data_IF_959228758038
#
_entry.id   IF_959228758038
#
_cell.length_a   1.000
_cell.length_b   1.000
_cell.length_c   1.000
_cell.angle_alpha   90.00
_cell.angle_beta   90.00
_cell.angle_gamma   90.00
#
_symmetry.space_group_name_H-M   'P 1'
#
loop_
_entity.id
_entity.type
_entity.pdbx_description
1 polymer ?
#
# COMPACT_ATOMS: atom_id res chain seq x y z
N UNK A 1 62.91 -55.89 58.16
CA UNK A 1 63.02 -55.47 57.23
C UNK A 1 61.77 -54.48 56.93
N UNK A 2 62.22 -52.78 56.93
CA UNK A 2 61.13 -51.78 56.96
C UNK A 2 60.65 -51.63 55.64
N UNK A 3 59.62 -51.54 55.12
CA UNK A 3 58.79 -51.11 53.86
C UNK A 3 57.97 -50.28 53.88
N UNK A 4 57.70 -49.00 53.47
CA UNK A 4 57.06 -47.64 54.01
C UNK A 4 55.50 -47.80 53.62
N UNK A 5 55.06 -47.52 54.21
CA UNK A 5 53.44 -47.31 53.65
C UNK A 5 53.31 -45.89 53.00
N UNK A 6 52.82 -45.86 51.94
CA UNK A 6 52.88 -45.15 50.67
C UNK A 6 52.03 -43.85 51.27
N UNK A 7 52.21 -42.77 51.82
CA UNK A 7 51.08 -41.31 51.67
C UNK A 7 51.14 -40.97 50.00
N UNK A 8 49.89 -40.90 49.53
CA UNK A 8 50.14 -40.29 47.65
C UNK A 8 49.20 -40.55 47.39
N UNK A 9 47.98 -39.92 47.66
CA UNK A 9 47.12 -39.10 46.70
C UNK A 9 46.64 -38.23 47.71
N UNK A 10 46.94 -37.23 48.56
CA UNK A 10 46.36 -35.86 49.01
C UNK A 10 47.44 -35.21 48.36
N UNK A 11 48.80 -34.97 47.69
CA UNK A 11 49.26 -33.80 47.09
C UNK A 11 49.03 -33.79 45.59
N UNK A 12 48.50 -34.58 44.87
CA UNK A 12 48.45 -34.83 43.34
C UNK A 12 47.47 -34.00 43.20
N UNK A 13 46.12 -33.63 44.43
CA UNK A 13 44.45 -32.67 43.84
C UNK A 13 45.77 -31.43 44.12
N UNK A 14 46.72 -31.24 45.16
CA UNK A 14 46.67 -29.69 45.37
C UNK A 14 47.21 -29.35 44.30
N UNK A 15 48.22 -29.61 43.31
CA UNK A 15 49.08 -28.74 42.03
C UNK A 15 47.88 -28.57 41.30
N UNK A 16 46.85 -29.71 40.66
CA UNK A 16 45.73 -29.29 39.80
C UNK A 16 44.91 -28.22 40.38
N UNK A 17 44.12 -28.19 42.06
CA UNK A 17 43.67 -27.25 42.42
C UNK A 17 44.53 -25.72 41.90
N UNK A 18 45.74 -25.60 42.31
CA UNK A 18 46.41 -24.76 42.77
C UNK A 18 46.56 -23.70 41.27
N UNK A 19 47.14 -24.86 40.48
CA UNK A 19 46.59 -24.17 38.35
C UNK A 19 45.17 -23.89 38.18
N UNK A 20 43.91 -24.61 38.77
CA UNK A 20 42.81 -24.39 38.41
C UNK A 20 42.63 -22.95 39.42
N UNK A 21 43.06 -22.69 39.75
CA UNK A 21 42.82 -21.82 40.61
C UNK A 21 43.63 -20.41 40.06
N UNK A 22 44.44 -20.53 39.68
CA UNK A 22 45.30 -19.44 39.10
C UNK A 22 45.17 -19.07 37.53
N UNK A 23 44.66 -20.12 36.62
CA UNK A 23 43.49 -20.38 35.54
C UNK A 23 42.78 -18.93 35.72
N UNK A 24 41.92 -19.57 37.26
CA UNK A 24 40.73 -18.45 36.97
C UNK A 24 40.53 -17.34 37.43
N UNK A 25 41.74 -16.87 38.12
CA UNK A 25 41.98 -15.61 38.53
C UNK A 25 42.34 -15.31 37.19
N UNK A 26 43.30 -15.63 36.59
CA UNK A 26 43.84 -14.97 35.42
C UNK A 26 42.66 -14.50 34.53
N UNK A 27 41.45 -15.53 34.29
CA UNK A 27 40.31 -15.73 33.37
C UNK A 27 39.03 -14.51 34.04
N UNK A 28 39.18 -14.43 34.98
CA UNK A 28 38.36 -13.28 35.91
C UNK A 28 39.06 -12.22 35.62
N UNK A 29 39.92 -11.70 35.67
CA UNK A 29 40.83 -10.50 35.33
C UNK A 29 40.71 -10.18 33.98
N UNK A 30 41.13 -11.10 33.21
CA UNK A 30 40.92 -10.98 31.49
C UNK A 30 42.51 -10.85 31.35
N UNK A 31 43.22 -10.92 32.13
CA UNK A 31 44.81 -10.77 31.89
C UNK A 31 45.84 -12.02 31.09
N UNK A 32 44.69 -12.33 29.81
CA UNK A 32 45.05 -13.36 29.08
C UNK A 32 46.43 -13.64 28.48
N UNK A 33 46.67 -12.51 28.32
CA UNK A 33 47.74 -12.22 27.04
C UNK A 33 49.31 -12.13 28.01
N UNK A 34 49.54 -12.61 29.22
CA UNK A 34 50.37 -12.50 29.84
C UNK A 34 51.66 -13.86 29.60
N UNK A 35 50.75 -14.88 29.09
CA UNK A 35 51.71 -16.13 29.26
C UNK A 35 52.93 -16.39 28.60
N UNK A 36 54.21 -16.34 29.97
CA UNK A 36 55.46 -16.29 29.15
C UNK A 36 55.50 -17.65 28.62
N UNK A 37 55.36 -18.21 28.40
CA UNK A 37 55.66 -19.70 27.19
C UNK A 37 54.97 -20.05 26.25
N UNK A 38 55.28 -19.66 24.79
CA UNK A 38 54.88 -19.82 23.30
C UNK A 38 55.78 -21.28 23.53
N UNK A 39 54.44 -22.18 23.32
CA UNK A 39 54.70 -23.63 22.50
C UNK A 39 53.51 -23.15 21.30
N UNK A 40 54.51 -23.23 20.42
CA UNK A 40 53.41 -23.13 18.86
C UNK A 40 52.77 -24.45 18.64
N UNK A 41 51.11 -24.26 18.41
CA UNK A 41 50.46 -25.59 17.83
C UNK A 41 50.47 -25.23 16.27
N UNK A 42 50.60 -25.89 15.64
CA UNK A 42 50.87 -26.61 14.07
C UNK A 42 49.38 -26.83 13.74
N UNK A 43 49.00 -25.67 13.05
CA UNK A 43 47.94 -25.80 12.42
C UNK A 43 47.44 -26.40 11.08
N UNK A 44 47.15 -27.66 10.98
CA UNK A 44 46.27 -28.87 10.24
C UNK A 44 45.33 -28.32 9.94
N UNK A 45 45.06 -27.99 8.98
CA UNK A 45 44.19 -27.60 7.90
C UNK A 45 43.07 -29.12 7.55
N UNK A 46 42.65 -29.23 8.26
CA UNK A 46 41.58 -30.24 7.42
C UNK A 46 40.54 -29.98 6.37
N UNK A 47 40.58 -30.18 4.80
CA UNK A 47 39.81 -29.87 3.49
C UNK A 47 38.83 -31.10 3.65
N UNK A 48 37.90 -31.09 3.81
CA UNK A 48 36.91 -32.52 3.18
C UNK A 48 36.07 -31.99 2.24
N UNK A 49 36.52 -32.26 0.35
CA UNK A 49 35.79 -31.84 -0.57
C UNK A 49 35.10 -33.68 -0.74
N UNK A 50 33.58 -33.27 -0.29
CA UNK A 50 32.85 -34.44 -0.70
C UNK A 50 31.80 -34.13 -2.03
N UNK A 51 32.15 -34.95 -3.01
CA UNK A 51 31.62 -34.72 -4.12
C UNK A 51 30.13 -35.02 -4.26
N UNK A 52 29.26 -34.46 -4.74
CA UNK A 52 27.67 -35.16 -4.64
C UNK A 52 27.74 -35.98 -6.48
N UNK A 53 27.05 -36.77 -6.59
CA UNK A 53 27.17 -37.87 -8.03
C UNK A 53 25.49 -36.93 -8.84
N UNK A 54 25.73 -36.79 -9.62
CA UNK A 54 24.43 -36.34 -10.40
C UNK A 54 23.72 -37.85 -11.11
N UNK A 55 22.53 -38.43 -10.85
CA UNK A 55 21.79 -39.38 -11.57
C UNK A 55 20.46 -38.78 -12.15
N UNK A 56 21.12 -39.44 -12.98
CA UNK A 56 20.07 -38.79 -14.38
C UNK A 56 19.26 -39.59 -14.59
N UNK A 57 17.45 -39.01 -14.40
CA UNK A 57 16.03 -39.89 -14.81
C UNK A 57 15.45 -39.06 -15.24
N UNK A 58 14.92 -38.21 -16.43
CA UNK A 58 14.21 -37.97 -16.74
C UNK A 58 12.93 -38.86 -17.39
N UNK A 59 11.69 -38.74 -16.79
CA UNK A 59 10.50 -39.42 -17.83
C UNK A 59 9.67 -37.74 -18.01
N UNK A 60 8.95 -37.98 -19.27
CA UNK A 60 8.06 -36.67 -19.46
C UNK A 60 6.19 -37.17 -18.57
N UNK A 61 6.27 -35.81 -18.07
CA UNK A 61 4.65 -36.22 -17.52
C UNK A 61 4.00 -34.89 -18.35
N UNK A 62 3.00 -34.99 -18.69
CA UNK A 62 1.60 -34.52 -19.71
C UNK A 62 0.93 -33.04 -18.56
N UNK A 63 0.94 -31.90 -19.33
CA UNK A 63 0.78 -30.73 -19.05
C UNK A 63 -0.90 -30.70 -18.44
N UNK A 64 -1.51 -30.90 -17.05
CA UNK A 64 -2.80 -30.86 -16.97
C UNK A 64 -2.58 -29.67 -15.79
N UNK A 65 -2.54 -28.40 -15.91
CA UNK A 65 -3.28 -27.07 -15.75
C UNK A 65 -3.94 -27.02 -14.04
N UNK A 66 -3.01 -28.25 -13.41
CA UNK A 66 -3.69 -27.81 -11.76
C UNK A 66 -2.50 -27.23 -10.99
N UNK A 67 -1.77 -26.03 -10.77
CA UNK A 67 -0.84 -25.60 -9.81
C UNK A 67 -1.13 -26.77 -8.13
N UNK A 68 -0.10 -27.59 -8.69
CA UNK A 68 0.35 -28.08 -7.40
C UNK A 68 1.95 -27.27 -6.50
N UNK A 69 1.51 -27.03 -5.43
CA UNK A 69 2.99 -25.98 -4.90
C UNK A 69 4.03 -27.01 -4.71
N UNK A 70 4.99 -26.86 -5.35
CA UNK A 70 5.99 -27.01 -5.39
C UNK A 70 6.75 -26.77 -4.07
N UNK A 71 6.67 -27.33 -3.08
CA UNK A 71 7.84 -27.39 -1.91
C UNK A 71 9.01 -26.79 -2.78
N UNK A 72 8.91 -25.54 -2.40
CA UNK A 72 10.63 -24.79 -2.39
C UNK A 72 11.76 -25.56 -1.42
N UNK A 73 12.76 -24.90 -1.48
CA UNK A 73 14.17 -24.98 -0.12
C UNK A 73 13.57 -24.48 0.78
N UNK A 74 13.83 -25.07 1.79
CA UNK A 74 13.19 -24.99 3.23
C UNK A 74 14.00 -23.44 3.77
N UNK A 75 13.10 -22.57 3.38
CA UNK A 75 13.28 -21.01 3.47
C UNK A 75 13.47 -20.90 5.14
N UNK A 76 14.33 -20.68 5.85
CA UNK A 76 14.31 -20.92 7.41
C UNK A 76 13.15 -19.90 7.90
N UNK A 77 12.05 -20.33 8.65
CA UNK A 77 11.20 -19.55 9.16
C UNK A 77 11.29 -18.15 9.39
N UNK A 78 11.12 -17.36 8.95
CA UNK A 78 11.31 -15.99 8.94
C UNK A 78 10.72 -15.59 10.95
N UNK A 79 9.77 -16.00 11.09
CA UNK A 79 9.60 -16.33 12.49
C UNK A 79 10.42 -16.67 13.75
N UNK A 80 11.37 -17.44 13.32
CA UNK A 80 12.50 -18.15 14.69
C UNK A 80 13.07 -17.33 16.08
N UNK A 81 12.21 -17.76 17.00
CA UNK A 81 12.58 -16.85 18.06
C UNK A 81 14.08 -17.04 18.55
N UNK A 82 14.77 -16.24 19.06
CA UNK A 82 15.88 -16.57 19.53
C UNK A 82 15.92 -15.75 20.75
N UNK A 83 17.55 -16.17 21.69
CA UNK A 83 17.77 -15.65 23.22
C UNK A 83 18.64 -14.09 22.69
N UNK A 84 18.79 -13.59 23.13
CA UNK A 84 19.53 -11.91 23.01
C UNK A 84 20.51 -11.96 23.42
N UNK A 85 20.60 -12.81 24.74
CA UNK A 85 21.87 -12.60 25.87
C UNK A 85 22.67 -13.40 25.23
N UNK A 86 23.88 -13.47 25.21
CA UNK A 86 25.72 -13.82 24.93
C UNK A 86 25.17 -15.09 26.15
N UNK A 87 26.09 -16.29 25.00
CA UNK A 87 26.17 -17.44 25.77
C UNK A 87 27.09 -17.18 26.62
N UNK A 88 27.01 -17.55 28.15
CA UNK A 88 28.11 -17.30 28.99
C UNK A 88 29.32 -18.13 28.69
N UNK A 89 30.59 -17.59 29.01
CA UNK A 89 32.05 -18.38 28.92
C UNK A 89 31.86 -19.94 29.59
N UNK A 90 32.60 -20.69 28.94
CA UNK A 90 32.98 -22.07 29.15
C UNK A 90 33.35 -22.16 30.64
N UNK A 91 32.74 -23.21 31.50
CA UNK A 91 32.93 -22.89 32.65
C UNK A 91 34.92 -23.54 33.17
N UNK A 92 35.48 -22.40 33.79
CA UNK A 92 36.92 -23.34 34.33
C UNK A 92 37.33 -24.08 35.13
N UNK A 93 38.28 -24.52 34.77
CA UNK A 93 38.72 -25.91 35.83
C UNK A 93 38.34 -25.95 37.30
N UNK A 94 38.82 -24.76 38.07
CA UNK A 94 38.22 -23.99 38.98
C UNK A 94 36.31 -23.98 39.48
N UNK A 95 35.94 -23.89 38.67
CA UNK A 95 34.02 -24.05 38.45
C UNK A 95 33.75 -25.31 38.63
N UNK A 96 34.57 -26.24 37.33
CA UNK A 96 34.19 -27.69 37.57
C UNK A 96 34.69 -28.53 38.76
N UNK A 97 35.68 -27.77 39.44
CA UNK A 97 36.17 -28.64 41.15
C UNK A 97 35.30 -28.03 42.00
N UNK A 98 34.21 -27.02 41.85
CA UNK A 98 33.99 -26.39 42.97
C UNK A 98 34.21 -25.29 43.81
N UNK A 99 35.85 -25.00 43.68
CA UNK A 99 36.74 -24.25 43.95
C UNK A 99 35.27 -22.63 44.26
N UNK A 100 35.05 -22.53 42.74
CA UNK A 100 34.39 -21.24 42.28
C UNK A 100 32.71 -21.88 41.98
N UNK A 101 31.63 -20.57 42.74
CA UNK A 101 30.00 -21.35 42.57
C UNK A 101 30.27 -20.84 40.36
N UNK A 102 29.68 -21.78 39.74
CA UNK A 102 29.50 -21.73 38.24
C UNK A 102 28.53 -20.12 37.98
N UNK A 103 28.85 -19.79 37.09
CA UNK A 103 27.49 -18.55 36.66
C UNK A 103 25.84 -19.19 36.43
N UNK A 104 25.24 -18.50 36.25
CA UNK A 104 23.98 -18.87 36.38
C UNK A 104 23.73 -19.39 35.20
N UNK A 105 23.16 -20.93 35.37
CA UNK A 105 22.73 -21.36 33.96
C UNK A 105 21.89 -20.16 33.08
N UNK A 106 22.34 -20.25 31.67
CA UNK A 106 21.24 -19.91 30.84
C UNK A 106 19.94 -21.00 30.73
N UNK A 107 19.20 -19.94 30.58
CA UNK A 107 17.27 -20.58 30.60
C UNK A 107 17.32 -21.51 29.11
N UNK A 108 17.09 -23.09 29.87
CA UNK A 108 16.95 -24.09 28.61
C UNK A 108 15.45 -24.00 28.16
N UNK A 109 15.51 -24.57 26.88
CA UNK A 109 14.46 -24.16 25.95
C UNK A 109 12.75 -24.33 26.21
N UNK A 110 12.83 -25.29 27.20
CA UNK A 110 11.97 -25.50 28.02
C UNK A 110 11.20 -24.51 29.11
N UNK A 111 11.99 -23.82 29.72
CA UNK A 111 11.72 -23.18 30.22
C UNK A 111 11.11 -21.61 29.78
N UNK A 112 12.20 -21.66 28.80
CA UNK A 112 11.41 -20.38 27.44
C UNK A 112 10.11 -20.73 27.87
N UNK A 113 9.72 -21.89 27.10
CA UNK A 113 8.32 -22.28 26.43
C UNK A 113 7.43 -22.21 27.59
N UNK A 114 7.57 -22.46 28.71
CA UNK A 114 6.93 -22.31 30.19
C UNK A 114 7.03 -21.00 30.34
N UNK A 115 7.52 -20.40 30.17
CA UNK A 115 7.46 -18.91 30.18
C UNK A 115 7.06 -18.11 29.42
N UNK A 116 7.21 -18.65 27.94
CA UNK A 116 6.00 -18.08 27.24
C UNK A 116 4.70 -18.48 27.30
N UNK A 117 4.04 -19.60 27.82
CA UNK A 117 2.66 -20.21 28.20
C UNK A 117 2.56 -18.95 28.98
N UNK A 118 3.24 -19.02 30.08
CA UNK A 118 2.98 -17.82 31.37
C UNK A 118 2.44 -16.66 30.72
N UNK A 119 3.12 -16.09 29.74
CA UNK A 119 2.83 -14.74 29.10
C UNK A 119 1.54 -14.90 28.04
N UNK A 120 1.34 -15.71 27.70
CA UNK A 120 0.18 -16.07 26.92
C UNK A 120 -0.79 -15.91 27.76
N UNK A 121 -0.96 -16.72 28.24
CA UNK A 121 -2.06 -17.16 29.64
C UNK A 121 -2.88 -15.40 29.83
N UNK A 122 -1.61 -14.56 30.38
CA UNK A 122 -1.27 -13.34 30.67
C UNK A 122 -1.98 -12.50 29.95
N UNK A 123 -2.07 -12.43 28.13
CA UNK A 123 -2.54 -11.95 27.34
C UNK A 123 -1.61 -10.92 27.27
N UNK A 124 -0.52 -11.02 27.37
CA UNK A 124 0.97 -10.04 27.66
C UNK A 124 0.99 -9.57 26.35
N UNK A 125 0.77 -10.18 25.38
CA UNK A 125 1.71 -9.78 24.16
C UNK A 125 0.21 -9.01 23.04
N UNK A 126 -0.86 -9.10 23.65
CA UNK A 126 -2.61 -8.53 23.85
C UNK A 126 -2.49 -6.67 23.95
N UNK A 127 -1.97 -6.80 25.45
CA UNK A 127 -1.77 -5.69 25.71
C UNK A 127 -0.77 -4.53 25.37
N UNK A 128 -0.90 -3.22 25.91
CA UNK A 128 0.04 -1.95 24.85
C UNK A 128 1.54 -2.04 26.10
N UNK A 129 2.35 -1.83 24.99
CA UNK A 129 3.88 -1.84 25.75
C UNK A 129 4.01 -1.37 27.08
N UNK A 130 4.21 -1.67 28.27
CA UNK A 130 4.39 -0.97 29.67
C UNK A 130 4.76 0.24 29.34
N UNK A 131 6.11 0.27 28.69
CA UNK A 131 7.04 1.68 28.85
C UNK A 131 6.35 2.93 27.85
N UNK A 132 5.84 2.38 26.59
CA UNK A 132 5.45 3.44 25.79
C UNK A 132 4.20 3.50 25.50
N UNK A 133 3.09 2.47 25.76
CA UNK A 133 1.78 2.48 26.15
C UNK A 133 1.17 2.18 24.22
N UNK A 134 2.13 2.04 23.32
CA UNK A 134 1.40 1.78 22.16
C UNK A 134 1.51 -0.03 21.73
N UNK A 135 0.59 -0.45 21.06
CA UNK A 135 0.61 -1.50 20.98
C UNK A 135 1.86 -2.05 20.27
N UNK A 136 1.70 -3.64 20.34
CA UNK A 136 3.03 -4.16 19.59
C UNK A 136 2.97 -3.81 18.29
N UNK A 137 1.95 -4.30 17.34
CA UNK A 137 1.67 -4.24 15.78
C UNK A 137 2.81 -5.16 15.10
N UNK A 138 3.79 -4.15 14.47
CA UNK A 138 4.86 -5.41 13.29
C UNK A 138 6.03 -4.99 14.42
N UNK A 139 6.17 -4.68 15.44
CA UNK A 139 7.24 -3.91 15.92
C UNK A 139 8.20 -4.85 16.83
N UNK A 140 9.76 -5.18 16.58
CA UNK A 140 10.23 -6.69 17.45
C UNK A 140 9.76 -6.42 19.13
N UNK A 141 9.65 -7.81 18.97
CA UNK A 141 9.09 -7.61 20.77
C UNK A 141 10.24 -8.38 21.74
N UNK A 142 10.13 -8.40 22.93
CA UNK A 142 11.17 -9.62 23.93
C UNK A 142 10.03 -9.96 25.37
N UNK A 143 10.54 -10.82 24.79
CA UNK A 143 10.23 -11.55 26.27
C UNK A 143 11.13 -11.81 27.16
N UNK A 144 10.66 -11.36 28.67
CA UNK A 144 11.78 -11.31 29.35
C UNK A 144 11.67 -13.11 30.45
N UNK A 145 12.61 -13.61 31.10
CA UNK A 145 12.71 -14.49 31.79
C UNK A 145 11.48 -14.57 33.01
N UNK A 146 10.99 -13.14 33.61
CA UNK A 146 10.34 -12.55 34.69
C UNK A 146 8.74 -12.78 33.83
N UNK A 147 8.47 -13.06 32.73
CA UNK A 147 7.18 -13.21 31.66
C UNK A 147 6.64 -11.91 31.38
N UNK A 148 7.78 -10.93 31.49
CA UNK A 148 7.11 -9.40 31.08
C UNK A 148 7.53 -9.35 29.15
N UNK A 149 6.45 -8.76 28.76
CA UNK A 149 6.94 -8.74 27.10
C UNK A 149 6.80 -6.82 27.19
N UNK A 150 8.13 -6.71 26.22
CA UNK A 150 7.95 -4.95 25.78
C UNK A 150 8.78 -4.82 24.55
N UNK A 151 8.36 -3.62 23.52
CA UNK A 151 9.36 -3.52 22.53
C UNK A 151 10.79 -3.72 23.00
N UNK A 152 11.40 -4.26 21.90
CA UNK A 152 13.09 -4.43 21.88
C UNK A 152 13.86 -2.91 22.40
N UNK A 153 12.74 -1.91 21.41
CA UNK A 153 13.83 -0.48 21.40
C UNK A 153 13.65 -0.15 22.87
N UNK A 154 12.27 -0.28 23.04
CA UNK A 154 11.72 0.48 24.64
C UNK A 154 12.88 -0.40 25.54
N UNK A 155 12.55 -1.71 26.01
CA UNK A 155 13.52 -2.23 27.24
C UNK A 155 15.10 -1.78 26.46
N UNK A 156 15.69 -1.50 25.78
CA UNK A 156 16.87 -1.08 25.11
C UNK A 156 17.32 0.43 25.80
N UNK A 157 16.45 1.18 25.75
CA UNK A 157 16.29 2.76 25.88
C UNK A 157 15.69 2.76 27.75
N UNK A 158 15.51 1.57 28.44
CA UNK A 158 15.26 1.68 29.61
C UNK A 158 16.44 1.26 30.11
N UNK A 159 17.06 0.20 29.54
CA UNK A 159 18.17 -0.38 30.14
C UNK A 159 19.28 0.74 30.14
N UNK A 160 19.16 1.33 29.31
CA UNK A 160 20.33 2.67 28.83
C UNK A 160 20.37 3.66 29.69
N UNK A 161 18.78 4.03 30.04
CA UNK A 161 18.82 4.85 31.15
C UNK A 161 19.08 4.64 32.51
N UNK A 162 18.37 3.45 32.80
CA UNK A 162 19.04 3.17 34.29
C UNK A 162 20.35 2.02 34.71
N UNK A 163 20.98 2.45 34.13
CA UNK A 163 22.37 1.72 33.92
C UNK A 163 22.32 -0.08 34.21
N UNK A 164 21.29 -0.84 34.58
CA UNK A 164 21.48 -2.04 34.89
C UNK A 164 20.18 -2.75 34.45
N UNK A 165 20.22 -4.18 34.52
CA UNK A 165 19.09 -4.94 33.26
C UNK A 165 18.31 -5.27 34.49
N UNK A 166 17.21 -4.32 34.67
CA UNK A 166 16.37 -4.58 35.66
C UNK A 166 14.59 -4.69 34.80
N UNK A 167 13.85 -5.09 35.50
CA UNK A 167 12.49 -5.46 34.68
C UNK A 167 11.85 -4.16 35.05
N UNK A 168 10.95 -3.44 33.80
CA UNK A 168 10.43 -2.04 34.55
C UNK A 168 9.18 -2.38 35.70
N UNK A 169 8.82 -3.43 35.25
CA UNK A 169 7.18 -3.79 36.39
C UNK A 169 7.77 -5.02 37.39
N UNK A 170 8.66 -5.57 37.63
CA UNK A 170 8.44 -6.89 38.61
C UNK A 170 10.24 -6.38 39.45
N UNK A 171 10.72 -5.11 39.09
CA UNK A 171 12.15 -5.01 39.39
C UNK A 171 13.38 -5.84 39.33
N UNK A 172 12.73 -7.43 38.48
CA UNK A 172 13.70 -8.53 39.05
C UNK A 172 15.09 -7.95 38.31
N UNK A 173 16.33 -8.24 38.74
CA UNK A 173 17.59 -8.13 38.99
C UNK A 173 17.88 -9.13 37.68
N UNK A 174 18.66 -9.11 36.35
CA UNK A 174 19.63 -10.21 35.99
C UNK A 174 18.80 -10.99 35.15
N UNK A 175 17.58 -10.68 34.43
CA UNK A 175 16.67 -11.33 33.29
C UNK A 175 17.51 -11.81 31.86
N UNK A 176 16.83 -12.78 31.73
CA UNK A 176 17.37 -12.95 30.56
C UNK A 176 16.22 -12.46 29.14
N UNK A 177 16.33 -12.54 28.08
CA UNK A 177 15.91 -11.86 27.02
C UNK A 177 15.62 -12.27 25.64
N UNK A 178 14.72 -12.75 25.24
CA UNK A 178 13.94 -13.66 23.79
C UNK A 178 13.17 -13.06 23.15
N UNK A 179 13.64 -13.13 22.11
CA UNK A 179 12.99 -12.15 20.52
C UNK A 179 11.53 -13.04 20.54
N UNK A 180 10.77 -12.19 20.79
CA UNK A 180 9.14 -13.27 20.44
C UNK A 180 8.53 -12.09 19.21
N UNK A 181 7.64 -12.86 18.24
CA UNK A 181 6.50 -12.01 17.15
C UNK A 181 5.12 -12.32 17.66
N UNK A 182 4.83 -13.11 18.41
CA UNK A 182 3.60 -12.71 18.90
C UNK A 182 2.52 -11.99 19.15
N UNK A 183 2.82 -10.53 19.57
CA UNK A 183 2.05 -9.17 18.73
C UNK A 183 1.87 -9.31 17.38
N UNK A 184 3.01 -9.61 16.79
CA UNK A 184 2.93 -9.50 15.28
C UNK A 184 2.14 -10.38 14.67
N UNK A 185 2.29 -11.74 15.07
CA UNK A 185 0.92 -12.51 14.42
C UNK A 185 -0.52 -11.88 15.05
N UNK A 186 -1.00 -11.66 16.23
CA UNK A 186 -1.83 -10.90 16.57
C UNK A 186 -2.56 -9.75 15.86
N UNK A 187 -1.53 -8.92 15.23
CA UNK A 187 -1.69 -7.76 14.51
C UNK A 187 -2.27 -8.11 13.06
N UNK A 188 -1.64 -9.50 12.20
CA UNK A 188 -1.60 -9.76 11.30
C UNK A 188 -3.26 -10.23 11.52
N UNK A 189 -3.64 -10.92 12.36
CA UNK A 189 -4.89 -11.57 12.29
C UNK A 189 -6.08 -10.28 12.07
N UNK A 190 -5.91 -9.15 13.28
CA UNK A 190 -6.19 -8.47 13.56
C UNK A 190 -6.75 -7.73 11.83
N UNK A 191 -5.50 -7.62 10.90
CA UNK A 191 -5.33 -6.99 9.85
C UNK A 191 -6.68 -7.75 8.76
N UNK A 192 -6.07 -8.89 8.94
CA UNK A 192 -6.92 -9.72 8.23
C UNK A 192 -8.58 -9.55 7.98
N UNK A 193 -9.18 -9.98 9.65
CA UNK A 193 -10.27 -9.29 9.94
C UNK A 193 -10.63 -8.43 9.43
N UNK A 194 -10.12 -7.37 9.62
CA UNK A 194 -10.29 -6.02 8.79
C UNK A 194 -10.02 -5.80 7.27
N UNK A 195 -9.56 -6.42 6.58
CA UNK A 195 -9.72 -6.84 5.22
C UNK A 195 -10.93 -7.55 4.31
N UNK A 196 -11.21 -8.51 5.45
CA UNK A 196 -11.92 -9.47 4.68
C UNK A 196 -13.67 -8.94 5.38
N UNK A 197 -13.45 -8.10 6.78
CA UNK A 197 -15.02 -7.55 6.84
C UNK A 197 -15.20 -6.21 5.64
N UNK A 198 -14.33 -5.64 4.93
CA UNK A 198 -14.31 -5.01 4.32
C UNK A 198 -14.74 -5.13 3.12
N UNK A 199 -13.94 -6.22 2.74
CA UNK A 199 -14.45 -6.98 1.34
C UNK A 199 -15.86 -7.51 1.73
N UNK A 200 -15.91 -8.65 2.73
CA UNK A 200 -17.43 -9.02 2.59
C UNK A 200 -18.65 -8.29 2.21
N UNK A 201 -18.23 -7.01 2.98
CA UNK A 201 -19.46 -5.68 3.25
C UNK A 201 -19.53 -4.84 1.46
N UNK A 202 -18.05 -4.76 0.75
CA UNK A 202 -17.82 -4.64 -0.43
C UNK A 202 -19.01 -4.84 -1.23
N UNK A 203 -18.58 -6.42 -1.47
CA UNK A 203 -19.64 -7.40 -2.18
C UNK A 203 -21.00 -7.27 -1.92
N UNK A 204 -21.32 -7.11 -0.25
CA UNK A 204 -22.96 -6.89 -0.51
C UNK A 204 -23.61 -5.63 -0.56
N UNK A 205 -22.66 -4.76 -0.34
CA UNK A 205 -23.52 -2.95 -0.85
C UNK A 205 -23.21 -3.48 -2.85
N UNK A 206 -22.45 -3.79 -3.00
CA UNK A 206 -22.36 -3.77 -4.77
C UNK A 206 -23.52 -4.41 -4.77
N UNK A 207 -23.95 -5.47 -4.72
CA UNK A 207 -24.80 -6.33 -5.19
C UNK A 207 -26.18 -6.00 -4.74
N UNK A 208 -26.65 -5.56 -2.97
CA UNK A 208 -27.68 -4.38 -3.27
C UNK A 208 -27.57 -3.36 -3.94
N UNK A 209 -26.99 -2.53 -4.28
CA UNK A 209 -26.99 -1.19 -4.80
C UNK A 209 -27.70 -2.11 -6.40
N UNK A 210 -27.77 -3.15 -6.51
CA UNK A 210 -27.84 -3.63 -8.19
C UNK A 210 -29.38 -4.21 -7.89
N UNK A 211 -29.79 -4.54 -7.03
CA UNK A 211 -31.16 -5.36 -6.79
C UNK A 211 -31.94 -4.04 -6.30
N UNK A 212 -31.13 -2.99 -5.73
CA UNK A 212 -32.24 -1.83 -5.53
C UNK A 212 -32.53 -0.99 -6.89
N UNK A 213 -32.17 -1.10 -8.02
CA UNK A 213 -32.19 -0.84 -9.20
C UNK A 213 -32.84 -1.80 -10.21
N UNK A 214 -32.95 -2.48 -9.90
CA UNK A 214 -33.95 -4.17 -10.17
C UNK A 214 -35.15 -3.89 -9.65
N UNK A 215 -35.50 -4.31 -8.52
CA UNK A 215 -36.04 -5.06 -7.86
C UNK A 215 -36.94 -4.11 -7.19
N UNK A 216 -38.67 -4.18 -7.08
CA UNK A 216 -39.57 -2.73 -6.66
C UNK A 216 -39.13 -3.25 -5.09
N UNK A 217 -38.97 -2.09 -3.84
CA UNK A 217 -39.12 -1.84 -2.42
C UNK A 217 -40.50 -2.31 -2.09
N UNK A 218 -40.85 -3.17 -1.24
CA UNK A 218 -41.77 -3.51 -0.53
C UNK A 218 -42.53 -2.43 0.37
N UNK A 219 -41.93 -1.39 0.72
CA UNK A 219 -42.25 0.00 1.19
C UNK A 219 -43.22 0.60 0.24
N UNK A 220 -44.46 1.16 0.74
CA UNK A 220 -45.22 2.21 -0.46
C UNK A 220 -44.54 3.02 -1.14
N UNK A 221 -43.75 4.08 0.16
CA UNK A 221 -43.24 5.15 -0.09
C UNK A 221 -42.16 4.81 -0.89
N UNK A 222 -41.10 3.92 -0.55
CA UNK A 222 -39.94 3.77 -1.60
C UNK A 222 -40.32 2.92 -2.69
N UNK A 223 -41.72 2.43 -2.79
CA UNK A 223 -42.11 1.55 -4.25
C UNK A 223 -42.34 2.98 -5.27
N UNK A 224 -43.44 3.70 -4.62
CA UNK A 224 -43.97 5.02 -5.29
C UNK A 224 -42.01 5.62 -5.86
N UNK A 225 -41.42 5.80 -4.86
CA UNK A 225 -40.03 6.98 -5.49
C UNK A 225 -38.79 5.90 -6.94
N UNK A 226 -39.30 4.60 -6.21
CA UNK A 226 -38.18 3.74 -7.30
C UNK A 226 -39.51 3.79 -8.42
N UNK A 227 -40.96 3.48 -8.96
CA UNK A 227 -40.94 3.26 -10.04
C UNK A 227 -41.29 4.97 -10.64
N UNK A 228 -41.51 6.03 -9.76
CA UNK A 228 -41.04 7.28 -10.50
C UNK A 228 -39.48 7.81 -11.02
N UNK A 229 -38.51 7.24 -10.65
CA UNK A 229 -37.76 7.51 -11.50
C UNK A 229 -37.14 6.30 -12.22
N UNK A 230 -37.68 5.39 -12.71
CA UNK A 230 -37.85 4.12 -13.81
C UNK A 230 -38.90 5.11 -14.69
N UNK A 231 -39.81 5.67 -14.87
CA UNK A 231 -41.21 6.50 -14.95
C UNK A 231 -40.17 7.26 -15.82
N UNK A 232 -39.21 8.45 -15.55
CA UNK A 232 -38.37 9.10 -15.43
C UNK A 232 -37.17 8.79 -16.31
N UNK A 233 -36.71 7.57 -16.33
CA UNK A 233 -35.96 7.08 -17.02
C UNK A 233 -36.32 6.54 -18.57
N UNK A 234 -37.15 6.12 -18.20
CA UNK A 234 -38.36 5.67 -19.76
C UNK A 234 -38.79 6.61 -20.60
N UNK A 235 -38.97 8.09 -19.71
CA UNK A 235 -39.71 9.10 -20.76
C UNK A 235 -38.72 9.82 -21.39
N UNK A 236 -37.55 9.94 -20.77
CA UNK A 236 -36.08 10.06 -21.11
C UNK A 236 -35.56 9.98 -22.52
N UNK A 237 -35.00 8.39 -21.76
CA UNK A 237 -35.01 7.60 -23.43
C UNK A 237 -36.00 7.86 -24.12
N UNK A 238 -37.40 7.74 -24.54
CA UNK A 238 -37.89 7.68 -25.02
C UNK A 238 -38.15 9.37 -25.66
N UNK A 239 -38.05 10.27 -24.90
CA UNK A 239 -37.65 11.75 -25.42
C UNK A 239 -36.29 11.97 -26.47
N UNK A 240 -35.33 11.23 -26.03
CA UNK A 240 -33.84 11.05 -26.46
C UNK A 240 -34.27 10.42 -27.89
N UNK A 241 -35.14 9.21 -28.16
CA UNK A 241 -35.35 8.57 -29.26
C UNK A 241 -35.89 9.29 -30.48
N UNK A 242 -36.88 10.01 -29.59
CA UNK A 242 -37.51 11.23 -31.07
C UNK A 242 -36.22 12.47 -31.30
N UNK A 243 -35.88 11.87 -32.43
CA UNK A 243 -34.95 12.98 -32.91
C UNK A 243 -35.55 14.21 -33.45
N UNK A 244 -36.00 15.25 -32.97
CA UNK A 244 -36.44 16.56 -32.82
C UNK A 244 -35.50 17.38 -33.32
N UNK A 245 -34.69 17.26 -33.97
CA UNK A 245 -33.52 18.08 -34.17
C UNK A 245 -34.33 19.87 -34.33
N UNK A 246 -34.83 20.47 -33.44
CA UNK A 246 -35.75 21.41 -33.92
C UNK A 246 -34.57 23.00 -34.25
N UNK A 247 -33.05 22.25 -33.15
CA UNK A 247 -32.00 23.69 -33.78
C UNK A 247 -31.58 22.99 -35.11
N UNK A 248 -31.21 21.65 -35.26
CA UNK A 248 -30.58 21.95 -36.94
C UNK A 248 -32.08 22.59 -37.74
N UNK A 249 -33.63 22.44 -37.86
CA UNK A 249 -34.52 23.03 -38.57
C UNK A 249 -34.48 25.06 -38.25
N UNK A 250 -34.41 25.30 -37.04
CA UNK A 250 -34.11 26.83 -36.73
C UNK A 250 -33.31 27.39 -37.71
N UNK A 251 -31.79 26.20 -37.68
CA UNK A 251 -30.80 26.50 -37.98
C UNK A 251 -30.78 26.56 -39.73
N UNK A 252 -31.38 25.97 -40.74
CA UNK A 252 -31.69 26.15 -42.16
C UNK A 252 -32.55 27.13 -42.44
N UNK A 253 -33.84 27.48 -41.51
CA UNK A 253 -34.45 28.34 -41.42
C UNK A 253 -33.86 29.89 -41.79
N UNK A 254 -32.94 30.12 -40.68
CA UNK A 254 -32.31 31.06 -40.89
C UNK A 254 -30.90 31.47 -41.45
N UNK A 255 -30.39 30.41 -41.84
CA UNK A 255 -29.73 29.85 -42.93
C UNK A 255 -30.49 30.62 -44.07
N UNK A 256 -31.50 30.39 -44.67
CA UNK A 256 -32.95 30.56 -45.75
C UNK A 256 -33.01 32.11 -45.33
N UNK A 257 -33.03 32.70 -44.70
CA UNK A 257 -33.43 33.89 -44.16
C UNK A 257 -31.59 34.85 -44.39
N UNK A 258 -30.81 34.71 -43.96
CA UNK A 258 -29.74 35.42 -44.43
C UNK A 258 -29.69 35.54 -45.69
N UNK A 259 -29.33 34.46 -46.64
CA UNK A 259 -29.48 34.24 -47.92
C UNK A 259 -30.58 35.05 -48.49
N UNK A 260 -31.92 34.87 -48.27
CA UNK A 260 -33.08 36.13 -48.61
C UNK A 260 -32.20 37.36 -48.47
N UNK A 261 -31.83 38.31 -47.06
CA UNK A 261 -31.70 39.31 -47.19
C UNK A 261 -30.20 39.84 -47.92
N UNK A 262 -29.55 38.60 -48.40
CA UNK A 262 -28.08 38.86 -49.01
C UNK A 262 -28.63 39.22 -50.31
N UNK A 263 -29.55 38.65 -51.10
CA UNK A 263 -29.92 38.69 -52.41
C UNK A 263 -30.78 40.14 -52.63
N UNK A 264 -31.26 40.59 -51.42
CA UNK A 264 -32.17 41.98 -51.39
C UNK A 264 -31.12 42.87 -51.37
N UNK A 265 -30.48 43.19 -50.87
CA UNK A 265 -28.92 43.81 -49.80
C UNK A 265 -27.90 43.78 -51.48
N UNK A 266 -27.90 42.83 -52.34
CA UNK A 266 -27.08 43.07 -53.38
C UNK A 266 -28.14 43.54 -54.17
N UNK A 267 -29.27 43.41 -54.44
CA UNK A 267 -30.15 44.06 -55.63
C UNK A 267 -30.43 45.49 -55.05
N UNK A 268 -30.15 45.82 -54.01
CA UNK A 268 -30.38 47.18 -53.03
C UNK A 268 -28.61 48.10 -53.81
N UNK A 269 -27.87 47.16 -53.45
CA UNK A 269 -26.88 47.53 -54.26
C UNK A 269 -26.45 47.73 -55.63
N UNK A 270 -26.89 47.11 -56.48
CA UNK A 270 -27.23 47.23 -57.72
C UNK A 270 -28.02 47.62 -58.43
N UNK A 271 -29.35 48.37 -57.72
CA UNK A 271 -30.67 48.82 -58.01
C UNK A 271 -30.68 50.29 -57.68
N UNK A 272 -30.12 50.15 -56.35
CA UNK A 272 -30.68 51.56 -55.49
C UNK A 272 -29.09 52.44 -55.33
N UNK A 273 -28.60 52.66 -57.21
CA UNK A 273 -28.17 54.05 -57.04
C UNK A 273 -28.80 54.98 -57.62
N UNK A 274 -29.68 55.69 -55.86
CA UNK A 274 -30.25 56.79 -56.77
C UNK A 274 -29.98 58.07 -57.34
N UNK A 275 -30.44 57.44 -58.47
CA UNK A 275 -29.70 58.37 -59.75
C UNK A 275 -29.49 60.51 -58.99
N UNK A 276 -28.35 60.56 -58.82
CA UNK A 276 -28.31 61.95 -58.32
C UNK A 276 -28.95 63.12 -59.33
N UNK A 277 -29.14 64.47 -58.05
CA UNK A 277 -30.09 65.25 -59.17
C UNK A 277 -29.43 65.83 -60.24
N UNK A 278 -28.08 65.76 -60.70
CA UNK A 278 -26.99 65.98 -61.80
C UNK A 278 -27.36 64.81 -62.73
N UNK A 279 -27.25 63.45 -62.50
CA UNK A 279 -27.57 62.87 -63.10
C UNK A 279 -28.77 62.95 -63.87
N UNK A 280 -29.97 63.00 -63.06
CA UNK A 280 -31.19 63.65 -63.49
C UNK A 280 -31.41 64.18 -64.46
N UNK A 281 -30.68 66.02 -64.27
CA UNK A 281 -30.27 66.92 -64.90
C UNK A 281 -30.09 66.98 -66.45
N UNK A 282 -28.68 65.32 -65.91
CA UNK A 282 -28.25 65.34 -67.91
C UNK A 282 -29.27 64.73 -68.61
N UNK A 283 -30.21 63.28 -67.67
CA UNK A 283 -31.07 63.04 -68.69
C UNK A 283 -32.21 64.01 -69.29
N UNK A 284 -32.62 65.10 -68.28
CA UNK A 284 -33.58 66.11 -68.76
C UNK A 284 -32.60 66.63 -69.71
N UNK A 285 -31.76 67.54 -69.78
CA UNK A 285 -31.13 68.17 -70.86
C UNK A 285 -31.17 67.36 -72.13
N UNK A 286 -30.86 65.96 -72.16
CA UNK A 286 -30.03 64.84 -73.16
C UNK A 286 -32.01 64.69 -73.91
N UNK A 287 -32.78 64.75 -73.03
CA UNK A 287 -34.07 64.71 -73.68
C UNK A 287 -35.07 66.07 -74.16
N UNK A 288 -34.15 67.03 -73.51
CA UNK A 288 -34.62 68.29 -74.44
C UNK A 288 -33.80 68.84 -75.10
N UNK A 289 -32.20 68.28 -75.23
CA UNK A 289 -31.06 68.40 -76.71
C UNK A 289 -32.03 67.36 -77.58
N UNK A 290 -32.66 66.46 -77.41
CA UNK A 290 -33.29 65.60 -78.38
C UNK A 290 -34.64 65.87 -78.74
N UNK A 291 -35.02 66.86 -77.84
CA UNK A 291 -36.73 67.75 -78.49
C UNK A 291 -36.69 68.81 -79.17
N UNK A 292 -35.28 69.20 -78.87
CA UNK A 292 -34.75 71.09 -79.47
C UNK A 292 -34.23 70.49 -81.35
N UNK A 293 -33.70 69.19 -81.70
CA UNK A 293 -33.88 68.78 -82.73
C UNK A 293 -35.05 68.14 -83.23
N UNK A 294 -35.88 69.02 -83.57
CA UNK A 294 -37.13 69.26 -84.23
C UNK A 294 -37.03 68.58 -85.32
N UNK A 295 -38.15 67.36 -86.00
CA UNK A 295 -39.30 67.99 -87.21
C UNK A 295 -40.60 67.24 -86.72
N UNK A 296 -41.21 68.25 -86.72
CA UNK A 296 -42.83 68.71 -86.72
C UNK A 296 -43.20 67.78 -87.65
N UNK A 297 -43.37 66.39 -87.71
CA UNK A 297 -44.17 65.49 -88.39
C UNK A 297 -44.10 63.87 -87.76
N UNK A 298 -44.64 63.78 -86.87
CA UNK A 298 -45.26 61.84 -86.83
C UNK A 298 -45.94 62.52 -85.29
N UNK A 299 -47.11 62.87 -85.00
CA UNK A 299 -48.46 62.32 -84.02
C UNK A 299 -48.54 61.39 -84.07
N UNK A 300 -48.93 60.87 -82.73
CA UNK A 300 -49.78 59.57 -82.64
C UNK A 300 -48.38 58.50 -81.86
N UNK A 301 -48.68 57.83 -80.60
CA UNK A 301 -49.99 57.87 -79.98
C UNK A 301 -49.85 58.34 -77.98
N UNK A 302 -50.90 58.58 -77.60
CA UNK A 302 -50.56 58.84 -75.94
C UNK A 302 -51.68 57.54 -75.58
N UNK A 303 -51.60 56.95 -74.35
CA UNK A 303 -52.25 56.99 -73.28
C UNK A 303 -52.16 55.76 -72.48
N UNK A 304 -51.33 56.37 -71.34
CA UNK A 304 -52.05 56.17 -70.28
C UNK A 304 -52.96 55.24 -69.39
N UNK A 305 -52.29 55.02 -67.76
CA UNK A 305 -53.01 54.39 -66.97
C UNK A 305 -51.73 53.22 -66.14
N UNK A 306 -51.86 52.97 -65.16
CA UNK A 306 -52.14 54.32 -63.68
C UNK A 306 -51.02 53.41 -62.29
N UNK A 307 -50.51 54.33 -62.01
CA UNK A 307 -50.49 54.27 -60.34
C UNK A 307 -51.11 53.52 -59.29
N UNK A 308 -51.62 52.44 -58.81
CA UNK A 308 -51.57 53.26 -57.00
C UNK A 308 -51.90 51.69 -56.48
N UNK A 309 -51.07 51.78 -55.15
CA UNK A 309 -51.90 50.37 -53.86
C UNK A 309 -51.43 49.25 -54.18
N UNK A 310 -50.99 48.61 -53.15
CA UNK A 310 -50.70 48.46 -51.82
C UNK A 310 -49.47 48.21 -50.89
N UNK A 311 -49.03 48.78 -50.07
CA UNK A 311 -48.47 48.65 -49.06
C UNK A 311 -49.55 47.54 -47.94
N UNK A 312 -48.98 46.58 -47.82
CA UNK A 312 -49.34 45.87 -46.09
C UNK A 312 -49.40 44.38 -46.15
N UNK A 313 -48.22 43.33 -45.96
CA UNK A 313 -48.61 42.74 -44.91
C UNK A 313 -46.78 42.00 -44.45
#
# INVERSE_FOLDING_TARGET
MLKNKGHSSKQDNLAVTAVALQDHILHDLQLRNLSVADHSKTKVQRTENRSKSLKRNTKAIIDTGLKKTTQGPKVEDPEKEYVLDPKPPPLTLAQKLGLFEPPPLPLSSDEWEKVKQRSVLQGASMQPCPICKEEFELRPQVLLSCSHVFHRACLQAFEKFANKKTCPLCRKNQYQTKVIHDGARLFRIKCAARIQAFWRGHVVRKWYRELRRTVPPTDAKLRRKFFEAKFTEISHRLLCSYHTDIDELFSEIDRCLALNRSVLQQLEDRCGHELTEEEWGKIQTQNEMSSFLEDPRLSVYSSHLNFRNFLSR
#
